data_IF_262380224821
#
_entry.id   IF_262380224821
#
_cell.length_a   1.000
_cell.length_b   1.000
_cell.length_c   1.000
_cell.angle_alpha   90.00
_cell.angle_beta   90.00
_cell.angle_gamma   90.00
#
_symmetry.space_group_name_H-M   'P 1'
#
loop_
_entity.id
_entity.type
_entity.pdbx_description
1 polymer ?
#
# COMPACT_ATOMS: atom_id res chain seq x y z
N UNK A 1 5.53 -25.17 -14.27
CA UNK A 1 4.81 -25.25 -13.43
C UNK A 1 5.11 -23.99 -12.41
N UNK A 2 4.46 -22.84 -12.68
CA UNK A 2 5.07 -21.19 -11.96
C UNK A 2 4.94 -21.95 -10.43
N UNK A 3 5.78 -21.39 -9.48
CA UNK A 3 6.19 -21.45 -8.06
C UNK A 3 4.72 -20.16 -7.79
N UNK A 4 3.91 -20.93 -6.50
CA UNK A 4 2.71 -20.09 -6.46
C UNK A 4 3.57 -19.60 -4.93
N UNK A 5 3.24 -18.62 -4.44
CA UNK A 5 3.18 -17.68 -3.45
C UNK A 5 2.63 -18.70 -2.08
N UNK A 6 3.81 -19.15 -1.23
CA UNK A 6 3.69 -20.01 -0.08
C UNK A 6 3.43 -19.14 1.42
N UNK A 7 2.04 -19.40 2.25
CA UNK A 7 1.88 -18.82 3.45
C UNK A 7 2.72 -18.79 4.51
N UNK A 8 3.77 -19.64 4.12
CA UNK A 8 5.18 -19.85 5.04
C UNK A 8 6.66 -20.11 4.23
N UNK A 9 7.42 -19.81 4.92
CA UNK A 9 9.27 -20.08 4.39
C UNK A 9 9.28 -19.10 3.21
N UNK A 10 8.59 -18.51 2.98
CA UNK A 10 8.84 -17.07 1.86
C UNK A 10 9.51 -16.33 2.46
N UNK A 11 11.04 -15.94 2.16
CA UNK A 11 11.41 -14.30 2.11
C UNK A 11 11.75 -13.32 1.20
N UNK A 12 11.64 -12.16 1.33
CA UNK A 12 11.96 -10.73 0.75
C UNK A 12 10.84 -10.17 0.19
N UNK A 13 10.43 -9.86 -0.90
CA UNK A 13 9.21 -9.53 -1.55
C UNK A 13 7.99 -10.02 -1.25
N UNK A 14 8.20 -11.83 -0.90
CA UNK A 14 6.92 -12.61 -1.24
C UNK A 14 6.91 -12.76 0.37
N UNK A 15 7.49 -12.41 1.21
CA UNK A 15 7.52 -12.08 3.06
C UNK A 15 6.74 -10.71 3.74
N UNK A 16 4.90 -10.79 3.75
CA UNK A 16 4.32 -9.96 4.38
C UNK A 16 5.29 -9.50 5.82
N UNK A 17 6.47 -10.25 6.69
CA UNK A 17 6.75 -9.91 7.86
C UNK A 17 8.34 -9.20 7.23
N UNK A 18 8.71 -9.18 6.19
CA UNK A 18 9.72 -8.72 5.62
C UNK A 18 9.63 -6.97 5.38
N UNK A 19 8.86 -6.90 4.75
CA UNK A 19 8.05 -5.89 4.39
C UNK A 19 7.70 -4.81 5.82
N UNK A 20 6.68 -5.22 6.53
CA UNK A 20 6.34 -5.03 7.74
C UNK A 20 7.36 -4.79 8.97
N UNK A 21 8.17 -5.04 8.63
CA UNK A 21 9.67 -5.54 9.38
C UNK A 21 10.29 -4.06 8.73
N UNK A 22 10.39 -3.82 7.32
CA UNK A 22 11.15 -3.21 6.73
C UNK A 22 10.29 -1.31 6.99
N UNK A 23 9.04 -1.43 7.16
CA UNK A 23 8.18 -0.26 7.27
C UNK A 23 8.13 0.47 8.55
N UNK A 24 8.66 -0.35 9.62
CA UNK A 24 8.66 -0.14 11.08
C UNK A 24 9.78 0.78 11.14
N UNK A 25 10.97 -0.02 10.45
CA UNK A 25 12.61 0.93 10.07
C UNK A 25 12.47 2.07 9.93
N UNK A 26 11.54 2.34 8.62
CA UNK A 26 11.32 3.47 7.72
C UNK A 26 10.27 4.98 9.23
N UNK A 27 9.39 3.83 9.72
CA UNK A 27 8.40 4.62 10.50
C UNK A 27 9.66 5.32 11.81
N UNK A 28 10.35 4.48 11.98
CA UNK A 28 11.34 5.13 13.50
C UNK A 28 12.51 6.32 12.63
N UNK A 29 12.90 6.35 11.30
CA UNK A 29 13.75 6.97 10.90
C UNK A 29 12.97 8.01 10.38
N UNK A 30 11.62 8.48 10.03
CA UNK A 30 10.77 9.56 9.91
C UNK A 30 10.41 10.27 11.23
N UNK A 31 10.63 9.58 11.97
CA UNK A 31 9.84 9.92 13.44
C UNK A 31 11.31 10.82 14.19
N UNK A 32 12.63 10.18 14.03
CA UNK A 32 14.05 11.23 14.12
C UNK A 32 14.09 12.41 13.25
N UNK A 33 14.27 12.04 12.08
CA UNK A 33 14.17 12.89 11.38
C UNK A 33 13.33 14.45 11.73
N UNK A 34 11.56 14.19 12.06
CA UNK A 34 10.96 14.76 12.62
C UNK A 34 11.02 15.92 13.94
N UNK A 35 11.94 15.11 14.97
CA UNK A 35 12.31 15.33 16.31
C UNK A 35 13.87 16.52 16.32
N UNK A 36 14.60 15.89 14.80
CA UNK A 36 15.26 16.75 14.45
C UNK A 36 15.28 18.22 14.17
N UNK A 37 14.02 18.27 13.42
CA UNK A 37 13.66 19.41 12.62
C UNK A 37 13.08 20.21 13.94
N UNK A 38 12.20 19.77 15.09
CA UNK A 38 11.34 20.54 15.39
C UNK A 38 12.87 20.77 16.76
N UNK A 39 14.22 20.26 17.29
CA UNK A 39 15.28 20.70 17.80
C UNK A 39 15.68 21.74 16.98
N UNK A 40 16.12 21.77 15.99
CA UNK A 40 16.41 22.84 14.97
C UNK A 40 15.56 24.59 15.16
N UNK A 41 14.37 23.91 15.09
CA UNK A 41 13.43 25.02 15.47
C UNK A 41 13.74 25.90 16.50
N UNK A 42 13.65 24.66 17.57
CA UNK A 42 13.83 25.42 19.33
C UNK A 42 15.49 26.04 19.15
N UNK A 43 16.21 25.64 18.94
CA UNK A 43 17.80 26.36 18.52
C UNK A 43 17.75 27.64 17.73
N UNK A 44 16.89 27.80 16.74
CA UNK A 44 16.57 28.87 16.15
C UNK A 44 15.84 29.90 16.78
N UNK A 45 14.64 29.86 17.52
CA UNK A 45 14.35 30.47 18.21
C UNK A 45 14.83 30.97 19.33
N UNK A 46 15.63 30.39 20.08
CA UNK A 46 16.35 30.45 21.57
C UNK A 46 17.52 31.10 20.93
N UNK A 47 17.98 31.41 19.97
CA UNK A 47 19.26 32.55 19.21
C UNK A 47 18.60 33.50 18.51
N UNK A 48 17.33 33.47 18.33
CA UNK A 48 16.71 34.95 17.83
C UNK A 48 16.45 35.81 19.17
N UNK A 49 15.81 34.96 20.27
CA UNK A 49 15.54 35.68 21.60
C UNK A 49 16.93 36.06 22.09
N UNK A 50 18.25 35.69 22.22
CA UNK A 50 19.22 35.86 22.88
C UNK A 50 19.83 36.82 21.50
N UNK A 51 19.64 36.98 20.71
CA UNK A 51 20.32 38.32 19.68
C UNK A 51 19.31 39.20 20.45
N UNK A 52 18.12 39.33 20.51
CA UNK A 52 17.39 40.16 20.69
C UNK A 52 17.51 40.97 22.12
N UNK A 53 17.77 40.11 22.96
CA UNK A 53 17.97 40.35 24.54
C UNK A 53 19.66 41.55 24.54
N UNK A 54 20.69 41.01 23.44
CA UNK A 54 21.59 41.69 23.44
C UNK A 54 21.60 43.13 22.35
N UNK A 55 20.31 43.64 21.60
CA UNK A 55 20.61 44.50 21.09
C UNK A 55 20.43 44.11 20.01
N UNK A 56 21.00 43.24 19.39
CA UNK A 56 21.73 42.58 18.05
C UNK A 56 20.85 41.80 16.97
N UNK A 57 21.03 41.79 15.91
CA UNK A 57 19.73 41.28 14.68
C UNK A 57 20.72 39.67 14.41
N UNK A 58 19.66 39.07 14.66
CA UNK A 58 20.28 37.20 13.84
C UNK A 58 20.85 37.97 12.18
N UNK A 59 21.88 37.37 11.86
CA UNK A 59 22.24 37.49 10.46
C UNK A 59 21.65 36.58 9.46
N UNK A 60 21.42 36.51 8.12
CA UNK A 60 21.20 36.03 7.74
C UNK A 60 21.60 34.65 7.33
N UNK A 61 23.09 34.35 7.69
CA UNK A 61 23.78 33.33 7.67
C UNK A 61 23.38 32.17 8.59
N UNK A 62 23.35 32.78 9.90
CA UNK A 62 23.02 31.76 11.39
C UNK A 62 21.60 31.43 10.78
N UNK A 63 20.36 32.70 10.23
CA UNK A 63 19.10 31.89 10.22
C UNK A 63 19.28 30.72 9.27
N UNK A 64 20.30 30.94 7.72
CA UNK A 64 19.88 29.94 6.98
C UNK A 64 20.55 28.62 7.20
N UNK A 65 21.73 28.30 8.09
CA UNK A 65 22.30 27.43 8.63
C UNK A 65 21.63 26.59 9.49
N UNK A 66 20.78 26.75 10.00
CA UNK A 66 19.40 26.52 10.78
C UNK A 66 18.24 26.02 10.56
N UNK A 67 17.75 27.11 9.34
CA UNK A 67 16.51 26.65 8.88
C UNK A 67 16.95 25.66 7.49
N UNK A 68 17.72 25.80 6.62
CA UNK A 68 17.86 24.74 5.54
C UNK A 68 17.92 23.24 6.54
N UNK A 69 18.36 22.83 7.83
CA UNK A 69 19.09 22.15 8.31
C UNK A 69 17.20 21.45 8.81
N UNK A 70 16.55 22.42 9.29
CA UNK A 70 15.00 21.71 9.57
C UNK A 70 14.14 21.60 8.44
N UNK A 71 14.38 22.33 7.55
CA UNK A 71 13.69 21.86 6.32
C UNK A 71 13.89 20.85 5.60
N UNK A 72 15.01 20.54 5.64
CA UNK A 72 15.89 19.20 4.83
C UNK A 72 15.40 18.07 5.82
N UNK A 73 15.19 18.17 6.96
CA UNK A 73 15.10 17.38 8.53
C UNK A 73 13.35 16.83 7.63
N UNK A 74 12.28 17.57 7.67
CA UNK A 74 10.71 18.02 7.59
C UNK A 74 10.59 17.14 6.40
N UNK A 75 11.26 17.66 5.53
CA UNK A 75 10.73 16.85 4.02
C UNK A 75 11.51 15.78 4.04
N UNK A 76 12.62 15.08 4.57
CA UNK A 76 13.12 14.27 4.48
C UNK A 76 12.00 12.82 5.51
N UNK A 77 11.43 13.79 6.66
CA UNK A 77 10.63 12.99 7.26
C UNK A 77 9.32 12.39 6.67
N UNK A 78 8.52 13.75 5.91
CA UNK A 78 7.40 13.12 5.38
C UNK A 78 7.44 12.08 3.92
N UNK A 79 8.59 12.24 3.59
CA UNK A 79 9.06 11.43 2.65
C UNK A 79 9.18 9.98 3.17
N UNK A 80 9.73 9.30 4.16
CA UNK A 80 10.20 8.16 4.74
C UNK A 80 8.91 7.68 5.22
N UNK A 81 8.13 8.62 5.93
CA UNK A 81 6.33 8.40 6.18
C UNK A 81 5.83 7.99 5.01
N UNK A 82 5.97 8.41 4.29
CA UNK A 82 4.77 8.21 2.65
C UNK A 82 5.84 6.45 2.40
N UNK A 83 7.18 6.67 2.52
CA UNK A 83 7.49 4.82 1.96
C UNK A 83 7.13 3.97 3.62
N UNK A 84 7.34 4.39 4.36
CA UNK A 84 6.99 3.41 5.60
C UNK A 84 5.48 2.61 5.43
N UNK A 85 4.39 3.68 4.89
CA UNK A 85 2.66 3.36 4.97
C UNK A 85 2.70 2.25 3.58
N UNK A 86 3.48 3.31 2.04
CA UNK A 86 3.40 2.30 1.21
C UNK A 86 4.11 0.74 1.42
N UNK A 87 5.20 0.74 2.38
CA UNK A 87 5.43 -0.76 2.08
C UNK A 87 4.50 -1.68 3.32
N UNK A 88 4.21 -0.93 4.15
CA UNK A 88 2.92 -1.99 5.10
C UNK A 88 1.19 -2.06 4.02
N UNK A 89 1.28 -1.09 3.31
CA UNK A 89 -0.04 -1.37 2.43
C UNK A 89 -0.10 -2.21 1.13
N UNK A 90 2.06 -2.93 0.58
CA UNK A 90 1.75 -3.67 -0.26
C UNK A 90 2.90 -5.00 0.66
N UNK A 91 2.61 -5.11 2.07
CA UNK A 91 2.79 -6.22 2.83
C UNK A 91 1.17 -6.72 2.82
N UNK A 92 0.06 -5.66 3.13
CA UNK A 92 -1.34 -6.45 2.74
C UNK A 92 -1.66 -7.30 1.25
N UNK A 93 -1.13 -6.76 0.57
CA UNK A 93 -0.69 -7.18 -1.29
C UNK A 93 -0.91 -8.86 -1.29
N UNK A 94 0.80 -8.40 -0.39
CA UNK A 94 1.38 -10.55 -0.49
C UNK A 94 0.37 -11.05 0.14
N UNK A 95 0.17 -10.55 1.17
CA UNK A 95 -1.28 -11.64 2.10
C UNK A 95 -2.40 -11.78 0.85
N UNK A 96 -2.81 -10.66 0.50
CA UNK A 96 -4.24 -10.70 0.09
C UNK A 96 -4.23 -12.04 -1.37
N UNK A 97 -2.95 -11.95 -2.10
CA UNK A 97 -3.04 -12.61 -3.71
C UNK A 97 -1.84 -14.13 -3.09
N UNK A 98 -2.11 -14.62 -1.73
CA UNK A 98 -1.15 -15.83 -1.84
C UNK A 98 -1.67 -17.05 -2.54
N UNK A 99 -0.51 -17.88 -2.58
CA UNK A 99 -1.22 -19.13 -3.87
C UNK A 99 -1.04 -18.08 -5.10
N UNK A 100 -0.98 -16.91 -5.33
CA UNK A 100 -0.75 -16.26 -7.00
C UNK A 100 0.33 -17.01 -7.42
N UNK A 101 1.09 -17.12 -8.67
CA UNK A 101 2.68 -16.73 -8.90
C UNK A 101 3.07 -15.75 -8.64
N UNK A 102 4.25 -16.12 -8.22
CA UNK A 102 5.48 -14.80 -7.66
C UNK A 102 5.61 -13.67 -8.72
N UNK A 103 5.68 -13.83 -10.25
CA UNK A 103 5.67 -13.25 -11.29
C UNK A 103 4.21 -12.45 -11.36
N UNK A 104 3.16 -12.80 -11.03
CA UNK A 104 2.11 -12.29 -11.06
C UNK A 104 1.92 -11.44 -9.51
N UNK A 105 2.56 -11.48 -8.23
CA UNK A 105 2.10 -10.38 -7.53
C UNK A 105 3.01 -9.68 -7.56
N UNK A 106 4.56 -9.82 -7.68
CA UNK A 106 5.60 -8.75 -8.34
C UNK A 106 4.98 -8.11 -9.71
N UNK A 107 4.24 -8.53 -10.57
CA UNK A 107 3.73 -7.06 -11.93
C UNK A 107 2.82 -6.54 -10.87
N UNK A 108 1.89 -7.10 -10.01
CA UNK A 108 0.93 -6.31 -9.43
C UNK A 108 1.32 -4.80 -8.24
N UNK A 109 2.28 -5.78 -7.52
CA UNK A 109 3.34 -4.77 -6.70
C UNK A 109 3.82 -3.88 -7.28
N UNK A 110 4.26 -3.57 -8.55
CA UNK A 110 4.73 -2.79 -9.34
C UNK A 110 4.02 -1.79 -9.97
N UNK A 111 2.97 -2.43 -10.32
CA UNK A 111 1.75 -1.83 -10.99
C UNK A 111 0.85 -0.79 -10.32
N UNK A 112 1.30 -0.93 -8.81
CA UNK A 112 0.64 0.47 -7.81
C UNK A 112 1.41 1.67 -7.92
N UNK A 113 2.83 1.71 -8.44
CA UNK A 113 3.52 2.17 -8.30
C UNK A 113 3.72 2.76 -7.12
N UNK A 114 3.28 4.35 -6.41
CA UNK A 114 2.81 4.76 -5.53
C UNK A 114 1.50 5.79 -5.66
N UNK A 115 1.03 5.01 -5.93
CA UNK A 115 -0.72 4.89 -5.86
C UNK A 115 -1.33 4.41 -4.58
N UNK A 116 -0.95 5.08 -3.27
CA UNK A 116 -1.15 4.47 -1.90
C UNK A 116 -2.53 3.91 -1.82
N UNK A 117 -3.88 5.21 -2.28
CA UNK A 117 -5.16 4.86 -2.49
C UNK A 117 -5.61 3.77 -2.96
N UNK A 118 -5.08 3.37 -4.24
CA UNK A 118 -5.57 2.09 -4.95
C UNK A 118 -5.22 0.86 -4.23
N UNK A 119 -4.18 1.00 -3.04
CA UNK A 119 -3.90 -0.09 -2.58
C UNK A 119 -4.47 -0.13 -1.10
N UNK A 120 -4.63 1.03 -1.19
CA UNK A 120 -5.77 0.59 0.22
C UNK A 120 -7.25 0.23 0.33
N UNK A 121 -7.78 0.59 -1.28
CA UNK A 121 -9.08 0.07 -1.85
C UNK A 121 -9.37 -1.26 -1.94
N UNK A 122 -7.84 -1.76 -2.63
CA UNK A 122 -7.73 -3.15 -2.87
C UNK A 122 -7.68 -4.25 -2.12
N UNK A 123 -7.15 -3.36 -0.62
CA UNK A 123 -7.14 -4.58 0.99
C UNK A 123 -8.99 -3.97 1.12
N UNK A 124 -9.93 -2.93 0.34
CA UNK A 124 -10.54 -3.02 1.26
C UNK A 124 -10.44 -2.13 3.05
N UNK A 125 -9.49 -1.27 2.92
CA UNK A 125 -8.93 -1.13 4.17
C UNK A 125 -9.70 0.36 4.35
N UNK A 126 -10.82 0.84 5.26
CA UNK A 126 -11.55 2.33 5.71
C UNK A 126 -10.52 3.06 5.44
N UNK A 127 -10.74 4.18 4.85
CA UNK A 127 -9.77 5.78 5.21
C UNK A 127 -11.09 6.29 5.71
N UNK A 128 -11.17 7.60 6.28
CA UNK A 128 -11.43 8.45 6.21
C UNK A 128 -11.25 9.95 5.95
N UNK A 129 -12.17 10.78 5.08
CA UNK A 129 -11.47 11.96 3.83
C UNK A 129 -10.56 12.60 4.02
N UNK A 130 -9.97 12.50 5.31
CA UNK A 130 -8.71 13.11 5.64
C UNK A 130 -7.44 12.24 5.74
N UNK A 131 -7.40 11.19 5.74
CA UNK A 131 -6.38 10.14 5.23
C UNK A 131 -6.49 9.46 3.87
N UNK A 132 -7.75 9.61 3.17
CA UNK A 132 -7.69 9.31 1.87
C UNK A 132 -6.72 10.78 1.24
N UNK A 133 -7.26 11.48 1.34
CA UNK A 133 -6.33 12.74 1.18
C UNK A 133 -4.65 13.22 1.21
N UNK A 134 -4.57 12.75 2.49
CA UNK A 134 -2.83 12.68 3.07
C UNK A 134 -2.50 11.76 2.13
N UNK A 135 -2.92 10.29 1.73
CA UNK A 135 -2.43 9.25 1.07
C UNK A 135 -2.61 9.53 -0.69
N UNK A 136 -2.78 10.67 -1.20
CA UNK A 136 -2.97 11.02 -2.09
C UNK A 136 -2.07 12.11 -2.30
N UNK A 137 -1.37 12.96 -1.30
CA UNK A 137 -0.41 13.89 -1.28
C UNK A 137 0.73 13.03 -0.98
N UNK A 138 0.28 11.84 0.51
CA UNK A 138 2.19 11.15 0.07
C UNK A 138 2.33 10.26 -0.98
N UNK A 139 1.46 9.91 -1.62
CA UNK A 139 1.56 9.52 -3.18
C UNK A 139 2.32 10.50 -4.33
N UNK A 140 2.15 11.40 -4.43
CA UNK A 140 2.52 12.54 -5.09
C UNK A 140 4.07 12.80 -4.70
N UNK A 141 4.32 12.66 -3.53
CA UNK A 141 5.88 13.62 -2.82
C UNK A 141 6.86 12.68 -3.04
N UNK A 142 6.77 11.25 -3.25
CA UNK A 142 7.27 9.82 -3.12
C UNK A 142 7.66 10.21 -4.70
N UNK A 143 6.96 10.25 -5.75
CA UNK A 143 7.15 10.77 -7.03
C UNK A 143 7.81 12.03 -7.47
N UNK A 144 7.57 13.10 -7.30
CA UNK A 144 7.94 14.36 -7.42
C UNK A 144 8.34 15.46 -6.18
N UNK A 145 7.24 16.07 -5.78
CA UNK A 145 7.30 16.91 -4.84
C UNK A 145 8.33 16.79 -3.99
N UNK A 146 8.66 15.69 -3.35
CA UNK A 146 10.02 15.69 -2.43
C UNK A 146 10.97 14.86 -3.17
N UNK A 147 11.61 15.04 -4.31
CA UNK A 147 12.36 14.29 -5.05
C UNK A 147 13.15 15.39 -5.33
N UNK A 148 12.31 15.72 -6.47
CA UNK A 148 12.97 17.13 -7.56
C UNK A 148 12.23 18.40 -7.09
N UNK A 149 12.95 19.97 -7.84
CA UNK A 149 12.63 21.27 -7.46
C UNK A 149 11.34 21.15 -8.60
N UNK A 150 10.14 21.80 -7.99
CA UNK A 150 9.12 22.24 -8.35
C UNK A 150 9.43 22.90 -9.91
N UNK A 151 8.44 22.67 -10.90
CA UNK A 151 8.88 22.86 -12.34
C UNK A 151 7.29 24.40 -12.48
N UNK A 152 8.33 25.56 -12.09
CA UNK A 152 6.95 26.90 -12.20
C UNK A 152 6.80 27.18 -13.57
N UNK A 153 5.92 27.87 -13.60
CA UNK A 153 5.14 28.52 -14.80
C UNK A 153 5.93 30.42 -14.93
N UNK A 154 5.84 30.82 -13.68
CA UNK A 154 6.47 32.22 -13.30
C UNK A 154 6.53 32.31 -11.54
N UNK A 155 7.45 33.33 -11.32
CA UNK A 155 7.94 33.69 -10.15
C UNK A 155 6.66 33.26 -9.04
N UNK A 156 5.67 33.87 -9.33
CA UNK A 156 4.72 34.12 -8.15
C UNK A 156 4.24 32.32 -7.99
N UNK A 157 3.97 31.41 -8.87
CA UNK A 157 3.83 30.32 -9.28
C UNK A 157 4.85 29.11 -8.40
N UNK A 158 6.05 29.11 -8.35
CA UNK A 158 7.49 29.37 -7.81
C UNK A 158 7.10 29.33 -6.34
N UNK A 159 7.11 30.81 -5.91
CA UNK A 159 6.41 30.90 -4.63
C UNK A 159 5.78 30.15 -4.10
N UNK A 160 3.99 29.93 -4.65
CA UNK A 160 2.80 29.50 -4.34
C UNK A 160 3.45 27.95 -4.20
N UNK A 161 3.94 27.03 -5.16
CA UNK A 161 4.25 25.64 -4.70
C UNK A 161 5.25 25.77 -3.80
N UNK A 162 6.18 26.53 -3.81
CA UNK A 162 7.19 26.30 -2.59
C UNK A 162 6.23 25.82 -0.97
N UNK A 163 5.41 27.11 -0.86
CA UNK A 163 4.97 27.18 0.19
C UNK A 163 3.83 26.22 0.41
N UNK A 164 2.85 25.88 -0.41
CA UNK A 164 1.77 24.57 0.16
C UNK A 164 2.78 23.57 0.21
N UNK A 165 4.35 23.54 -0.59
CA UNK A 165 5.36 22.39 -0.03
C UNK A 165 5.24 22.03 1.34
N UNK A 166 6.00 23.71 1.54
CA UNK A 166 6.70 23.52 3.39
C UNK A 166 5.82 23.61 4.31
N UNK A 167 4.43 24.15 3.82
CA UNK A 167 3.25 24.13 4.77
C UNK A 167 3.17 22.40 4.95
N UNK A 168 2.94 22.30 4.43
CA UNK A 168 2.15 20.59 4.55
C UNK A 168 3.37 19.87 4.85
N UNK A 169 4.91 19.89 4.77
CA UNK A 169 5.78 19.11 5.70
C UNK A 169 6.42 19.43 6.61
N UNK A 170 5.88 20.73 7.31
CA UNK A 170 6.09 21.47 8.23
C UNK A 170 5.36 21.22 9.56
N UNK A 171 4.04 21.00 8.59
CA UNK A 171 2.65 20.78 9.63
C UNK A 171 2.95 19.32 10.54
N UNK A 172 2.82 19.58 11.73
CA UNK A 172 2.87 18.73 13.10
C UNK A 172 1.20 18.08 12.86
N UNK A 173 0.46 18.18 12.65
CA UNK A 173 -1.14 17.91 12.19
C UNK A 173 -0.93 16.85 11.54
N UNK A 174 -0.31 16.79 9.92
CA UNK A 174 -0.12 16.30 8.60
C UNK A 174 0.56 14.86 9.40
N UNK A 175 1.56 15.08 10.54
CA UNK A 175 2.94 14.05 10.38
C UNK A 175 1.97 13.38 11.42
N UNK A 176 1.34 13.84 12.42
CA UNK A 176 0.98 12.83 13.67
C UNK A 176 -0.63 11.96 12.94
N UNK A 177 -1.01 12.75 12.08
CA UNK A 177 -1.97 11.83 11.26
C UNK A 177 -1.22 10.75 9.95
N UNK A 178 -0.46 10.98 9.62
CA UNK A 178 0.15 10.17 8.85
C UNK A 178 1.01 8.63 10.10
N UNK A 179 1.06 9.16 10.94
CA UNK A 179 1.81 7.68 12.10
C UNK A 179 0.62 7.35 12.57
N UNK A 180 -0.40 8.57 13.08
CA UNK A 180 -1.84 7.34 13.23
C UNK A 180 -2.55 6.41 12.36
N UNK A 181 -2.46 6.85 11.22
CA UNK A 181 -2.82 6.23 9.49
C UNK A 181 -1.77 4.87 9.45
N UNK A 182 -0.37 5.16 9.73
CA UNK A 182 -0.01 4.16 10.06
C UNK A 182 0.27 2.97 11.07
N UNK A 183 0.10 3.53 11.93
CA UNK A 183 -0.47 2.32 13.55
C UNK A 183 -1.73 1.62 13.08
N UNK A 184 -2.90 2.53 12.86
CA UNK A 184 -4.40 1.99 12.11
C UNK A 184 -3.91 0.55 11.23
N UNK A 185 -3.29 0.82 10.21
CA UNK A 185 -2.68 0.21 9.25
C UNK A 185 -1.73 -1.34 9.52
N UNK A 186 -1.44 -0.89 10.51
CA UNK A 186 -0.47 -1.79 11.65
C UNK A 186 -1.29 -2.89 12.13
N UNK A 187 -1.73 -2.24 12.59
CA UNK A 187 -3.18 -3.11 13.54
C UNK A 187 -4.07 -3.85 12.42
N UNK A 188 -4.46 -3.34 11.18
CA UNK A 188 -4.94 -3.90 10.07
C UNK A 188 -4.07 -4.86 9.72
N UNK A 189 -3.08 -4.85 9.39
CA UNK A 189 -2.41 -5.79 8.81
C UNK A 189 -1.73 -7.11 9.99
N UNK A 190 -1.82 -6.54 10.99
CA UNK A 190 -1.81 -8.08 12.18
C UNK A 190 -2.43 -8.99 11.94
N UNK A 191 -3.94 -8.59 11.82
CA UNK A 191 -4.99 -8.99 11.91
C UNK A 191 -5.59 -10.05 10.47
N UNK A 192 -4.98 -9.40 9.19
CA UNK A 192 -5.35 -10.13 7.67
C UNK A 192 -4.95 -11.56 7.75
N UNK A 193 -4.27 -12.04 8.48
CA UNK A 193 -3.70 -13.15 8.27
C UNK A 193 -4.79 -14.26 8.97
N UNK A 194 -5.40 -13.67 9.76
CA UNK A 194 -6.95 -14.33 10.44
C UNK A 194 -6.83 -13.90 11.95
N UNK A 195 -7.85 -13.80 12.36
CA UNK A 195 -7.88 -14.17 14.06
C UNK A 195 -9.05 -15.22 14.69
N UNK A 196 -8.58 -15.74 15.66
CA UNK A 196 -9.64 -16.61 15.99
C UNK A 196 -11.41 -16.61 15.91
N UNK A 197 -12.01 -15.31 15.44
CA UNK A 197 -12.98 -14.79 15.24
C UNK A 197 -13.06 -14.96 13.63
N UNK A 198 -12.05 -14.42 13.20
CA UNK A 198 -12.12 -14.23 11.41
C UNK A 198 -10.86 -15.38 10.77
N UNK A 199 -10.86 -16.49 10.63
CA UNK A 199 -10.08 -17.26 10.38
C UNK A 199 -9.88 -17.15 8.56
N UNK A 200 -8.76 -17.01 8.34
CA UNK A 200 -8.52 -17.56 7.12
C UNK A 200 -8.11 -18.82 6.37
N UNK A 201 -8.99 -18.73 5.08
CA UNK A 201 -8.55 -19.87 4.20
C UNK A 201 -7.95 -19.38 2.82
N UNK A 202 -7.08 -20.43 2.35
CA UNK A 202 -6.90 -20.35 1.37
C UNK A 202 -6.66 -21.49 0.88
N UNK A 203 -6.14 -21.03 -0.63
CA UNK A 203 -5.95 -22.76 -1.30
C UNK A 203 -5.90 -22.69 -3.06
N UNK A 204 -5.28 -23.56 -4.12
CA UNK A 204 -5.03 -23.66 -5.50
C UNK A 204 -6.11 -24.92 -5.70
N UNK A 205 -6.50 -24.75 -6.32
CA UNK A 205 -7.35 -25.97 -7.55
C UNK A 205 -6.83 -26.04 -9.09
N UNK A 206 -6.08 -27.03 -9.30
CA UNK A 206 -5.43 -27.17 -10.44
C UNK A 206 -6.81 -27.19 -11.57
N UNK A 207 -7.07 -26.92 -12.44
CA UNK A 207 -7.41 -27.07 -13.99
C UNK A 207 -6.85 -28.15 -15.21
N UNK A 208 -7.46 -28.37 -15.93
CA UNK A 208 -6.60 -28.71 -16.90
C UNK A 208 -5.87 -27.87 -17.85
N UNK A 209 -4.98 -28.41 -18.43
CA UNK A 209 -3.90 -27.50 -19.24
C UNK A 209 -3.17 -26.19 -18.65
N UNK A 210 -3.04 -26.42 -17.86
CA UNK A 210 -2.00 -24.98 -16.84
C UNK A 210 -3.64 -24.49 -16.54
N UNK A 211 -4.41 -24.72 -16.76
CA UNK A 211 -5.65 -23.37 -15.67
C UNK A 211 -5.87 -24.10 -14.39
N UNK A 212 -5.79 -22.66 -13.42
CA UNK A 212 -5.96 -22.99 -12.18
C UNK A 212 -7.30 -22.22 -11.81
N UNK A 213 -7.45 -22.04 -10.48
CA UNK A 213 -8.41 -21.24 -9.49
C UNK A 213 -7.62 -20.97 -8.36
N UNK A 214 -7.24 -19.97 -7.51
CA UNK A 214 -6.95 -19.56 -6.30
C UNK A 214 -7.82 -19.09 -5.60
N UNK A 215 -8.09 -19.03 -4.50
CA UNK A 215 -8.54 -18.32 -3.62
C UNK A 215 -8.19 -18.02 -2.27
N UNK A 216 -9.12 -16.48 -1.63
CA UNK A 216 -8.60 -16.60 -0.11
C UNK A 216 -9.79 -15.97 0.50
N UNK A 217 -10.28 -15.95 1.50
CA UNK A 217 -10.94 -15.37 2.60
C UNK A 217 -11.06 -15.66 4.11
N UNK A 218 -11.33 -14.46 4.49
CA UNK A 218 -11.48 -14.58 5.62
C UNK A 218 -10.30 -13.24 6.39
N UNK A 219 -9.71 -13.36 7.42
CA UNK A 219 -8.79 -12.69 7.98
C UNK A 219 -9.04 -10.90 7.64
N UNK A 220 -10.19 -10.68 7.85
CA UNK A 220 -10.66 -9.24 7.50
C UNK A 220 -10.02 -8.37 6.38
N UNK A 221 -9.74 -9.48 4.35
CA UNK A 221 -9.94 -9.18 3.75
C UNK A 221 -10.96 -9.52 3.02
N UNK A 222 -10.98 -8.92 1.66
CA UNK A 222 -12.19 -9.20 0.59
C UNK A 222 -12.14 -10.55 0.51
N UNK A 223 -13.01 -11.16 -0.09
CA UNK A 223 -13.03 -12.78 -0.65
C UNK A 223 -12.33 -12.87 -2.00
N UNK A 224 -11.05 -13.08 -2.52
CA UNK A 224 -10.41 -13.21 -3.44
C UNK A 224 -9.98 -14.06 -4.36
N UNK A 225 -10.65 -14.04 -5.61
CA UNK A 225 -10.16 -15.34 -6.72
C UNK A 225 -9.51 -15.10 -8.04
N UNK A 226 -8.51 -15.74 -7.97
CA UNK A 226 -7.56 -15.94 -9.30
C UNK A 226 -7.99 -16.64 -10.10
N UNK A 227 -7.96 -16.19 -11.27
CA UNK A 227 -8.38 -17.30 -12.27
C UNK A 227 -7.79 -16.86 -13.79
N UNK A 228 -6.68 -18.60 -13.78
CA UNK A 228 -6.17 -18.91 -14.97
C UNK A 228 -7.12 -19.31 -16.12
N UNK A 229 -7.71 -19.55 -16.72
CA UNK A 229 -7.91 -20.05 -17.95
C UNK A 229 -7.45 -21.23 -18.62
N UNK A 230 -8.15 -22.62 -18.63
CA UNK A 230 -7.62 -23.57 -19.05
C UNK A 230 -7.62 -22.93 -21.04
N UNK A 231 -6.31 -23.26 -21.53
CA UNK A 231 -6.54 -23.37 -23.35
C UNK A 231 -7.82 -23.77 -23.95
N UNK A 232 -8.82 -25.02 -23.72
CA UNK A 232 -9.58 -25.50 -24.02
C UNK A 232 -10.70 -24.28 -23.70
N UNK A 233 -10.98 -23.74 -22.62
CA UNK A 233 -11.91 -23.00 -22.45
C UNK A 233 -11.50 -21.71 -23.30
N UNK A 234 -10.38 -21.14 -23.31
CA UNK A 234 -10.07 -19.96 -24.44
C UNK A 234 -10.32 -20.58 -25.75
N UNK A 235 -9.90 -21.50 -26.51
CA UNK A 235 -10.40 -22.22 -27.91
C UNK A 235 -11.61 -21.96 -28.19
N UNK A 236 -12.32 -22.98 -26.69
CA UNK A 236 -14.01 -23.20 -27.35
C UNK A 236 -14.59 -21.56 -26.99
N UNK A 237 -14.01 -20.23 -26.50
CA UNK A 237 -14.56 -19.20 -26.51
C UNK A 237 -15.99 -19.36 -25.10
N UNK A 238 -15.36 -20.08 -24.13
CA UNK A 238 -16.24 -20.13 -22.66
C UNK A 238 -15.50 -20.03 -21.56
N UNK A 239 -14.58 -19.21 -21.65
CA UNK A 239 -13.56 -18.48 -20.50
C UNK A 239 -14.08 -17.50 -20.19
N UNK A 240 -15.18 -17.74 -18.78
CA UNK A 240 -15.36 -16.73 -18.68
C UNK A 240 -15.58 -17.23 -16.67
N UNK A 241 -15.89 -16.18 -15.84
CA UNK A 241 -15.94 -16.52 -14.60
C UNK A 241 -17.80 -17.12 -14.22
N UNK A 242 -18.21 -16.88 -15.08
CA UNK A 242 -19.80 -18.33 -14.92
C UNK A 242 -19.44 -19.43 -15.28
N UNK A 243 -18.70 -19.73 -16.54
CA UNK A 243 -18.34 -21.37 -16.54
C UNK A 243 -17.89 -21.73 -15.85
N UNK A 244 -16.58 -20.70 -15.02
CA UNK A 244 -15.72 -21.90 -13.68
C UNK A 244 -17.13 -21.99 -12.93
N UNK A 245 -17.67 -20.92 -12.33
CA UNK A 245 -18.80 -21.23 -11.23
C UNK A 245 -19.79 -22.50 -11.61
N UNK A 246 -20.22 -22.53 -12.69
CA UNK A 246 -20.66 -23.99 -13.02
C UNK A 246 -20.60 -24.98 -13.25
N UNK A 247 -19.22 -25.48 -13.59
CA UNK A 247 -17.94 -26.20 -12.92
C UNK A 247 -17.83 -26.45 -11.71
N UNK A 248 -17.79 -25.62 -10.69
CA UNK A 248 -17.50 -25.52 -9.52
C UNK A 248 -19.01 -25.86 -8.77
N UNK A 249 -20.13 -25.63 -9.30
CA UNK A 249 -20.97 -26.24 -8.40
C UNK A 249 -21.52 -27.71 -9.28
N UNK A 250 -21.27 -27.90 -10.03
CA UNK A 250 -21.34 -29.62 -10.65
C UNK A 250 -20.34 -30.36 -9.69
N UNK A 251 -18.92 -29.55 -9.57
CA UNK A 251 -18.36 -30.74 -8.89
C UNK A 251 -18.48 -30.83 -7.71
N UNK A 252 -19.08 -29.65 -6.56
CA UNK A 252 -19.88 -29.84 -5.50
C UNK A 252 -21.05 -31.06 -5.40
N UNK A 253 -21.76 -31.03 -6.06
CA UNK A 253 -22.54 -31.82 -6.20
C UNK A 253 -22.22 -33.26 -6.27
N UNK A 254 -21.06 -34.07 -6.84
CA UNK A 254 -20.56 -34.99 -6.90
C UNK A 254 -19.27 -35.11 -5.40
N UNK A 255 -18.39 -34.68 -5.56
CA UNK A 255 -17.52 -34.25 -4.30
C UNK A 255 -17.05 -32.94 -3.69
N UNK A 256 -17.91 -32.80 -2.91
CA UNK A 256 -17.95 -31.24 -2.03
C UNK A 256 -16.73 -31.64 -1.14
N UNK A 257 -15.79 -30.72 -1.05
CA UNK A 257 -14.43 -30.20 -0.02
C UNK A 257 -15.11 -29.08 1.12
N UNK A 258 -14.44 -28.65 2.04
CA UNK A 258 -14.66 -27.69 2.42
C UNK A 258 -14.12 -26.16 1.38
N UNK A 259 -13.06 -26.78 1.02
CA UNK A 259 -12.45 -25.38 -0.32
C UNK A 259 -13.59 -24.91 -1.19
N UNK A 260 -13.58 -26.03 -1.62
CA UNK A 260 -15.16 -25.89 -2.72
C UNK A 260 -16.42 -25.11 -2.45
N UNK A 261 -16.85 -25.87 -1.19
CA UNK A 261 -18.26 -25.36 -0.79
C UNK A 261 -18.04 -23.49 -0.20
N UNK A 262 -16.95 -23.41 0.71
CA UNK A 262 -16.29 -21.94 0.65
C UNK A 262 -16.63 -21.25 -0.89
N UNK A 263 -15.47 -22.02 -1.41
CA UNK A 263 -15.42 -20.72 -3.13
C UNK A 263 -17.06 -20.57 -3.48
N UNK A 264 -17.77 -21.80 -3.30
CA UNK A 264 -19.48 -21.24 -3.76
C UNK A 264 -20.05 -20.65 -3.12
N UNK A 265 -19.51 -20.62 -1.39
CA UNK A 265 -20.44 -19.93 -0.55
C UNK A 265 -20.16 -18.53 -0.73
N UNK A 266 -18.79 -18.14 -1.35
CA UNK A 266 -18.05 -16.14 -1.14
C UNK A 266 -18.04 -16.01 -2.58
N UNK A 267 -18.54 -16.52 -3.69
CA UNK A 267 -18.00 -16.51 -5.55
C UNK A 267 -18.61 -15.05 -5.15
N UNK A 268 -20.14 -14.63 -5.27
CA UNK A 268 -20.49 -13.62 -5.62
C UNK A 268 -20.28 -12.08 -4.56
N UNK A 269 -19.74 -12.71 -3.59
CA UNK A 269 -18.73 -11.20 -2.49
C UNK A 269 -17.38 -11.30 -3.07
N UNK A 270 -16.94 -11.95 -4.36
CA UNK A 270 -15.62 -11.97 -4.44
C UNK A 270 -14.91 -10.89 -5.55
N UNK A 271 -13.75 -10.79 -5.26
CA UNK A 271 -12.94 -9.78 -5.66
C UNK A 271 -12.50 -10.76 -6.92
N UNK A 272 -12.18 -10.70 -8.46
CA UNK A 272 -12.07 -11.46 -9.37
C UNK A 272 -10.43 -10.92 -10.16
N UNK A 273 -9.56 -11.44 -9.95
CA UNK A 273 -8.53 -10.88 -10.87
C UNK A 273 -8.37 -12.31 -12.30
N UNK A 274 -8.21 -11.75 -13.20
CA UNK A 274 -8.17 -13.08 -14.22
C UNK A 274 -6.34 -12.24 -15.15
N UNK A 275 -5.68 -14.01 -14.73
CA UNK A 275 -4.65 -14.30 -15.04
C UNK A 275 -4.34 -13.38 -16.81
N UNK A 276 -3.64 -12.85 -17.36
CA UNK A 276 -3.06 -12.39 -18.68
C UNK A 276 -1.61 -12.37 -18.35
N UNK A 277 -1.06 -13.42 -19.50
CA UNK A 277 0.16 -13.36 -18.90
C UNK A 277 1.13 -12.35 -19.75
N UNK A 278 0.44 -11.69 -20.52
CA UNK A 278 1.28 -10.45 -20.40
C UNK A 278 0.72 -9.16 -19.62
N UNK A 279 -0.19 -8.64 -19.35
CA UNK A 279 -0.56 -7.95 -18.45
C UNK A 279 -0.72 -8.35 -16.98
N UNK A 280 -0.85 -9.31 -16.58
CA UNK A 280 -0.57 -9.53 -15.17
C UNK A 280 -2.08 -10.38 -14.55
N UNK A 281 -1.81 -9.35 -13.58
CA UNK A 281 -3.67 -9.54 -12.96
C UNK A 281 -4.47 -8.17 -13.43
N UNK A 282 -5.46 -8.67 -14.04
CA UNK A 282 -6.97 -8.12 -14.35
C UNK A 282 -8.06 -7.90 -13.41
N UNK A 283 -8.61 -7.09 -12.97
CA UNK A 283 -9.31 -6.88 -11.64
C UNK A 283 -10.62 -6.92 -12.41
N UNK A 284 -11.35 -8.10 -12.46
CA UNK A 284 -13.17 -7.77 -12.85
C UNK A 284 -14.04 -7.26 -11.46
N UNK A 285 -14.13 -6.30 -11.30
CA UNK A 285 -15.44 -6.19 -10.18
C UNK A 285 -16.65 -6.70 -10.86
N UNK A 286 -17.04 -8.13 -10.41
CA UNK A 286 -18.52 -8.30 -10.61
C UNK A 286 -19.62 -6.84 -10.41
N UNK A 287 -19.97 -6.08 -11.37
CA UNK A 287 -21.02 -4.71 -11.45
C UNK A 287 -22.03 -5.37 -10.79
N UNK A 288 -22.34 -5.64 -8.85
CA UNK A 288 -23.71 -5.62 -8.68
C UNK A 288 -24.19 -4.47 -8.80
N UNK A 289 -25.26 -4.63 -9.67
CA UNK A 289 -26.06 -3.64 -9.96
C UNK A 289 -26.95 -3.12 -8.75
#
# INVERSE_FOLDING_TARGET
METPLKSSGEKGIFNKYDWVKEADGKLISAKLLRECALKKQLEFDTLKNKKKINGQKLTSKEAFEIINVRESANKSSVLILGYAIELLLKSGIVSLLINAPKKLLEKKVKSYSHNLVNIALDLHFPLSNKERHLLEILGSYIIRETRYPVIPSSTNDYCEQVNNITEFISSETNFVLGVQLFERLRGFIKDIDGTPDNIKFSSRMEMEENGYITFRIGGRLPPVFIVKFCQTQISAGIATIETVKSLLIEKNKVNKSIHSNLMEKYWDKAIFYIVDDKKGLTNRRNCQK
#
